data_IF_131542444602
#
_entry.id   IF_131542444602
#
_cell.length_a   1.000
_cell.length_b   1.000
_cell.length_c   1.000
_cell.angle_alpha   90.00
_cell.angle_beta   90.00
_cell.angle_gamma   90.00
#
_symmetry.space_group_name_H-M   'P 1'
#
loop_
_entity.id
_entity.type
_entity.pdbx_description
1 polymer ?
#
# COMPACT_ATOMS: atom_id res chain seq x y z
N UNK A 1 3.42 -3.62 3.82
CA UNK A 1 3.13 -3.86 2.17
C UNK A 1 3.86 -5.28 1.37
N UNK A 2 5.47 -5.05 1.18
CA UNK A 2 6.23 -5.85 0.81
C UNK A 2 6.46 -7.30 1.41
N UNK A 3 6.03 -8.23 0.49
CA UNK A 3 6.56 -9.56 0.87
C UNK A 3 5.68 -9.71 2.27
N UNK A 4 4.44 -9.68 2.88
CA UNK A 4 3.50 -10.15 3.34
C UNK A 4 2.77 -11.20 3.07
N UNK A 5 2.91 -12.44 3.96
CA UNK A 5 2.25 -13.40 3.97
C UNK A 5 0.61 -12.86 3.56
N UNK A 6 -0.20 -13.89 2.90
CA UNK A 6 -1.67 -13.86 3.09
C UNK A 6 -1.97 -15.19 2.68
N UNK A 7 -3.58 -15.82 3.24
CA UNK A 7 -3.94 -17.18 2.90
C UNK A 7 -5.08 -16.87 2.40
N UNK A 8 -5.50 -18.15 1.48
CA UNK A 8 -6.79 -18.33 1.09
C UNK A 8 -8.06 -18.73 2.54
N UNK A 9 -9.13 -17.18 2.29
CA UNK A 9 -10.48 -18.00 3.16
C UNK A 9 -11.26 -18.49 2.87
N UNK A 10 -12.54 -19.09 3.39
CA UNK A 10 -13.96 -19.62 2.61
C UNK A 10 -14.36 -18.70 3.95
N UNK A 11 -15.09 -18.46 3.56
CA UNK A 11 -16.54 -17.55 5.05
C UNK A 11 -17.70 -18.38 4.61
N UNK A 12 -18.58 -18.47 5.43
CA UNK A 12 -19.90 -19.73 5.50
C UNK A 12 -20.84 -18.97 5.00
N UNK A 13 -21.19 -17.38 4.96
CA UNK A 13 -21.59 -16.58 3.99
C UNK A 13 -21.82 -16.45 2.85
N UNK A 14 -20.53 -16.57 2.25
CA UNK A 14 -19.85 -16.13 1.50
C UNK A 14 -20.46 -17.46 0.59
N UNK A 15 -20.22 -18.80 0.90
CA UNK A 15 -20.98 -19.71 0.42
C UNK A 15 -22.45 -20.15 0.53
N UNK A 16 -22.79 -19.22 0.87
CA UNK A 16 -24.75 -18.91 1.39
C UNK A 16 -25.01 -20.00 2.42
N UNK A 17 -24.13 -20.31 3.14
CA UNK A 17 -24.64 -20.90 4.74
C UNK A 17 -25.02 -19.79 5.54
N UNK A 18 -26.33 -19.79 6.45
CA UNK A 18 -26.95 -19.28 7.22
C UNK A 18 -26.33 -20.00 8.65
N UNK A 19 -25.72 -19.52 9.72
CA UNK A 19 -25.38 -20.20 10.67
C UNK A 19 -25.87 -19.30 12.01
N UNK A 20 -26.66 -20.55 13.41
CA UNK A 20 -27.02 -19.89 14.12
C UNK A 20 -25.79 -18.64 14.93
N UNK A 21 -24.34 -19.11 14.69
CA UNK A 21 -23.44 -18.00 15.14
C UNK A 21 -22.75 -17.15 14.27
N UNK A 22 -23.44 -16.76 13.39
CA UNK A 22 -23.20 -16.01 12.09
C UNK A 22 -22.19 -15.97 11.69
N UNK A 23 -21.28 -15.74 10.87
CA UNK A 23 -20.55 -15.99 9.85
C UNK A 23 -19.07 -16.21 10.57
N UNK A 24 -18.61 -17.96 9.97
CA UNK A 24 -17.82 -18.70 10.24
C UNK A 24 -16.58 -18.47 8.96
N UNK A 25 -15.48 -18.09 9.25
CA UNK A 25 -14.60 -17.96 8.38
C UNK A 25 -13.45 -18.61 9.21
N UNK A 26 -12.90 -19.81 7.76
CA UNK A 26 -12.00 -20.32 7.71
C UNK A 26 -11.10 -20.96 7.18
N UNK A 27 -9.65 -21.11 6.73
CA UNK A 27 -8.48 -21.15 6.33
C UNK A 27 -8.45 -22.17 5.22
N UNK A 28 -8.41 -21.97 3.94
CA UNK A 28 -8.96 -22.72 3.26
C UNK A 28 -7.38 -23.77 3.06
N UNK A 29 -6.35 -22.90 3.12
CA UNK A 29 -4.69 -23.16 2.89
C UNK A 29 -4.12 -23.26 4.07
N UNK A 30 -2.74 -23.71 4.09
CA UNK A 30 -1.90 -23.56 5.39
C UNK A 30 -1.69 -22.00 5.47
N UNK A 31 -1.70 -21.36 6.67
CA UNK A 31 -1.37 -19.93 7.13
C UNK A 31 -0.38 -19.73 6.71
N UNK A 32 -0.04 -18.66 5.82
CA UNK A 32 1.30 -18.02 5.27
C UNK A 32 1.78 -18.71 4.07
N UNK A 33 0.78 -19.34 3.47
CA UNK A 33 0.95 -20.20 1.93
C UNK A 33 0.99 -19.46 0.72
N UNK A 34 0.79 -17.99 0.66
CA UNK A 34 1.05 -16.83 -0.33
C UNK A 34 1.49 -15.52 0.28
N UNK A 35 2.18 -14.78 -0.71
CA UNK A 35 2.99 -13.98 -0.13
C UNK A 35 2.80 -12.84 -1.55
N UNK A 36 2.75 -11.58 -1.05
CA UNK A 36 2.29 -10.24 -1.71
C UNK A 36 4.04 -10.26 -2.74
N UNK A 37 3.56 -9.64 -3.99
CA UNK A 37 5.73 -9.24 -4.31
C UNK A 37 6.25 -8.18 -3.32
N UNK A 38 7.21 -8.46 -3.56
CA UNK A 38 8.40 -7.73 -3.65
C UNK A 38 8.27 -6.28 -3.73
N UNK A 39 8.44 -5.24 -2.70
CA UNK A 39 8.31 -3.86 -3.01
C UNK A 39 9.68 -3.09 -2.99
N UNK A 40 10.36 -2.61 -3.96
CA UNK A 40 11.06 -1.70 -3.89
C UNK A 40 11.08 -0.51 -4.33
N UNK A 41 10.19 0.06 -3.70
CA UNK A 41 10.15 1.70 -3.98
C UNK A 41 11.23 2.50 -3.28
N UNK A 42 11.73 4.19 -4.63
CA UNK A 42 12.54 4.65 -4.07
C UNK A 42 11.76 6.01 -3.47
N UNK A 43 11.93 6.71 -2.53
CA UNK A 43 11.59 7.78 -2.34
C UNK A 43 12.96 9.08 -2.40
N UNK A 44 12.93 10.35 -2.86
CA UNK A 44 13.79 10.95 -3.18
C UNK A 44 13.73 12.42 -2.09
N UNK A 45 14.31 13.41 -1.81
CA UNK A 45 13.99 14.65 -1.23
C UNK A 45 15.61 15.53 -1.53
N UNK A 46 15.02 15.97 -2.22
CA UNK A 46 16.14 17.78 -2.23
C UNK A 46 15.61 18.66 -1.63
N UNK A 47 16.65 19.53 -1.08
CA UNK A 47 16.86 20.70 -0.55
C UNK A 47 18.20 21.41 -1.14
N UNK A 48 17.39 23.19 -1.11
CA UNK A 48 18.68 23.70 -1.66
C UNK A 48 18.34 24.90 -0.90
N UNK A 49 19.24 25.43 -0.09
CA UNK A 49 19.24 26.51 1.22
C UNK A 49 19.76 27.67 0.89
N UNK A 50 19.25 28.79 0.39
CA UNK A 50 19.81 30.21 0.31
C UNK A 50 20.22 30.85 1.12
N UNK A 51 21.07 31.69 1.74
CA UNK A 51 21.25 33.06 2.48
C UNK A 51 21.18 33.73 1.52
N UNK A 52 19.96 34.45 2.71
CA UNK A 52 19.09 35.79 1.88
C UNK A 52 19.44 37.24 2.51
N UNK A 53 20.15 36.95 4.21
CA UNK A 53 20.56 37.80 5.11
C UNK A 53 21.34 36.88 5.83
N UNK A 54 22.23 37.76 6.61
CA UNK A 54 22.75 37.19 7.83
C UNK A 54 22.10 36.06 9.08
N UNK A 55 21.09 36.22 9.30
CA UNK A 55 20.25 35.43 10.11
C UNK A 55 18.91 35.00 9.22
N UNK A 56 18.79 35.33 8.13
CA UNK A 56 17.62 34.41 7.00
C UNK A 56 18.20 33.83 6.29
N UNK A 57 17.97 32.52 6.26
CA UNK A 57 17.51 31.21 5.20
C UNK A 57 16.35 30.99 4.55
N UNK A 58 16.21 30.62 3.50
CA UNK A 58 15.58 30.21 2.22
C UNK A 58 15.63 28.91 2.07
N UNK A 59 14.94 27.49 2.59
CA UNK A 59 15.13 26.73 1.38
C UNK A 59 13.97 26.27 0.64
N UNK A 60 14.46 25.75 -0.59
CA UNK A 60 13.60 25.65 -1.79
C UNK A 60 13.64 23.56 -1.45
N UNK A 61 12.71 23.10 -1.35
CA UNK A 61 12.38 21.53 -1.33
C UNK A 61 11.40 20.81 -2.50
N UNK A 62 12.40 19.69 -2.55
CA UNK A 62 11.56 19.46 -3.75
C UNK A 62 11.26 17.62 -3.06
N UNK A 63 10.72 16.75 -3.57
CA UNK A 63 9.85 15.72 -3.42
C UNK A 63 9.42 14.84 -4.36
N UNK A 64 10.14 13.45 -4.71
CA UNK A 64 9.44 12.40 -5.59
C UNK A 64 9.34 11.45 -4.76
N UNK A 65 8.21 11.16 -4.73
CA UNK A 65 7.79 9.67 -4.25
C UNK A 65 7.42 8.45 -5.11
N UNK A 66 7.63 7.37 -5.23
CA UNK A 66 7.83 6.36 -5.82
C UNK A 66 8.43 6.88 -7.43
N UNK A 67 10.10 7.49 -7.53
CA UNK A 67 10.86 7.82 -8.39
C UNK A 67 10.91 6.60 -9.32
N UNK A 68 10.83 5.40 -9.35
CA UNK A 68 10.70 4.64 -10.44
C UNK A 68 9.36 3.99 -11.11
N UNK A 69 8.30 4.91 -10.11
CA UNK A 69 6.62 4.66 -11.18
C UNK A 69 6.03 3.23 -10.70
N UNK A 70 6.30 2.61 -9.24
CA UNK A 70 5.72 1.26 -9.39
C UNK A 70 4.32 1.06 -9.33
N UNK A 71 3.90 -0.24 -9.95
CA UNK A 71 2.25 -0.43 -9.95
C UNK A 71 1.98 -1.73 -9.17
N UNK A 72 3.13 -1.77 -8.19
CA UNK A 72 2.97 -3.26 -7.30
C UNK A 72 2.14 -3.18 -6.53
N UNK A 73 1.35 -4.46 -6.85
CA UNK A 73 -0.21 -4.84 -5.90
C UNK A 73 0.33 -4.65 -4.15
N UNK A 74 -0.27 -4.00 -3.24
CA UNK A 74 -0.19 -4.04 -1.77
C UNK A 74 -1.64 -4.82 -1.64
N UNK A 75 -2.28 -5.00 -1.64
CA UNK A 75 -3.59 -6.33 -1.43
C UNK A 75 -3.88 -7.11 -2.44
N UNK A 76 -4.91 -8.01 -2.13
CA UNK A 76 -5.75 -9.16 -3.07
C UNK A 76 -6.63 -9.53 -1.90
N UNK A 77 -7.74 -9.88 -2.87
CA UNK A 77 -8.91 -10.52 -2.08
C UNK A 77 -8.41 -11.79 -1.52
N UNK A 78 -8.80 -11.95 -0.16
CA UNK A 78 -8.23 -12.86 -0.13
C UNK A 78 -9.38 -14.50 0.52
N UNK A 79 -11.15 -13.57 0.29
CA UNK A 79 -12.50 -14.41 0.25
C UNK A 79 -12.59 -15.40 -0.86
N UNK A 80 -13.08 -16.50 -0.70
CA UNK A 80 -13.36 -17.30 -1.82
C UNK A 80 -14.91 -17.25 -2.06
N UNK A 81 -15.08 -17.01 -3.09
CA UNK A 81 -16.54 -16.61 -3.68
C UNK A 81 -17.51 -15.58 -2.54
N UNK A 82 -16.81 -14.41 -2.83
CA UNK A 82 -17.21 -13.11 -2.19
C UNK A 82 -17.84 -12.66 -3.36
N UNK A 83 -19.50 -12.15 -3.41
CA UNK A 83 -20.12 -11.73 -4.37
C UNK A 83 -19.07 -10.15 -4.69
N UNK A 84 -18.83 -10.15 -6.38
CA UNK A 84 -18.38 -9.05 -6.86
C UNK A 84 -16.98 -9.21 -7.05
N UNK A 85 -16.15 -9.61 -6.58
CA UNK A 85 -14.99 -9.95 -5.98
C UNK A 85 -13.90 -11.75 -6.16
N UNK A 86 -13.37 -11.57 -7.28
CA UNK A 86 -12.77 -13.11 -7.47
C UNK A 86 -11.48 -13.05 -6.48
N UNK A 87 -11.30 -14.39 -6.07
CA UNK A 87 -10.11 -14.72 -5.40
C UNK A 87 -8.56 -14.12 -6.46
N UNK A 88 -7.75 -13.88 -5.58
CA UNK A 88 -6.74 -13.16 -5.79
C UNK A 88 -6.84 -11.87 -6.94
N UNK A 89 -7.80 -11.12 -7.19
CA UNK A 89 -8.07 -9.78 -7.67
C UNK A 89 -6.98 -9.02 -6.71
N UNK A 90 -6.94 -8.36 -7.51
CA UNK A 90 -6.09 -6.68 -7.38
C UNK A 90 -6.85 -5.62 -6.11
N UNK A 91 -6.73 -5.52 -5.04
CA UNK A 91 -7.84 -4.82 -4.26
C UNK A 91 -7.36 -3.53 -3.73
N UNK A 92 -5.91 -3.47 -3.86
CA UNK A 92 -4.74 -1.85 -3.47
C UNK A 92 -3.59 -2.51 -4.53
N UNK A 93 -3.29 -1.25 -4.71
CA UNK A 93 -2.22 -1.04 -5.17
C UNK A 93 -1.00 -0.10 -4.93
N UNK A 94 -0.22 -0.05 -5.07
CA UNK A 94 0.92 1.29 -4.91
C UNK A 94 0.61 2.65 -5.45
N UNK A 95 0.78 3.86 -4.54
CA UNK A 95 0.59 5.56 -4.96
C UNK A 95 1.50 5.74 -6.06
N UNK A 96 0.73 6.68 -6.61
CA UNK A 96 1.40 6.57 -8.53
C UNK A 96 3.09 7.23 -7.72
N UNK A 97 3.21 7.80 -8.99
CA UNK A 97 4.77 8.73 -8.71
C UNK A 97 4.14 10.22 -8.38
N UNK A 98 4.65 10.77 -7.17
CA UNK A 98 3.37 12.20 -6.42
C UNK A 98 5.25 13.27 -6.51
N UNK A 99 5.04 14.07 -6.92
CA UNK A 99 6.12 15.24 -6.68
C UNK A 99 5.00 16.63 -5.87
N UNK A 100 6.51 16.73 -4.58
CA UNK A 100 5.75 17.21 -3.92
C UNK A 100 6.72 18.54 -3.88
N UNK A 101 6.27 20.11 -3.48
CA UNK A 101 7.17 21.53 -3.86
C UNK A 101 6.64 21.90 -2.31
N UNK A 102 8.02 22.56 -1.51
CA UNK A 102 7.82 22.89 -0.05
C UNK A 102 9.24 24.27 -0.18
N UNK A 103 8.52 25.03 0.98
CA UNK A 103 9.49 26.21 0.99
C UNK A 103 9.58 26.44 2.76
N UNK A 104 10.79 26.55 2.72
CA UNK A 104 11.07 26.87 4.20
C UNK A 104 11.76 28.02 4.34
N UNK A 105 11.06 29.03 5.72
CA UNK A 105 12.20 29.98 6.08
C UNK A 105 12.37 30.13 7.41
N UNK A 106 14.22 30.12 7.79
CA UNK A 106 14.58 30.23 9.15
C UNK A 106 15.10 31.26 9.04
N UNK A 107 15.02 31.66 10.30
CA UNK A 107 14.99 33.17 10.98
C UNK A 107 16.06 33.40 12.53
#
# INVERSE_FOLDING_TARGET
LAGRTYTRLIRSGDSGLSLNQGNVTINAEERGSRQLPWLHQWDLRVEKQFRIKDRVRLGLIADCFNVLNLNTATSYETYSGRSGYTFEEVDGILDPRIMRFGIRIMW
#
